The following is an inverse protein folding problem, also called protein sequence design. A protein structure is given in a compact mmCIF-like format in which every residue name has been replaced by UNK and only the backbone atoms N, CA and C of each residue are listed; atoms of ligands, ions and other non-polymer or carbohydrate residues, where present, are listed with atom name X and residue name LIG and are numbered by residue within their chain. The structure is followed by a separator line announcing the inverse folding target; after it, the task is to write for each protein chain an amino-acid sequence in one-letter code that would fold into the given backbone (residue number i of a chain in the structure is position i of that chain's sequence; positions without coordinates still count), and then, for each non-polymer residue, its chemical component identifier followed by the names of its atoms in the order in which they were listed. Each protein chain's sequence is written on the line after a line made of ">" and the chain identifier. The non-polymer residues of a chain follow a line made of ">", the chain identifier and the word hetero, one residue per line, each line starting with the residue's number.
data_IF_335668571724
#
_entry.id   IF_335668571724
#
_cell.length_a   1.000
_cell.length_b   1.000
_cell.length_c   1.000
_cell.angle_alpha   90.00
_cell.angle_beta   90.00
_cell.angle_gamma   90.00
#
_symmetry.space_group_name_H-M   'P 1'
#
loop_
_entity.id
_entity.type
_entity.pdbx_description
1 polymer ?
#
# COMPACT_ATOMS: atom_id res chain seq x y z
N UNK A 1 -4.78 -25.02 -8.51
CA UNK A 1 -4.01 -24.65 -7.67
C UNK A 1 -3.60 -22.94 -8.27
N UNK A 2 -3.86 -21.93 -7.90
CA UNK A 2 -3.87 -21.03 -8.35
C UNK A 2 -1.96 -20.77 -7.94
N UNK A 3 -1.56 -20.51 -9.04
CA UNK A 3 0.08 -19.76 -8.41
C UNK A 3 -0.42 -18.49 -8.90
N UNK A 4 -0.79 -17.61 -7.62
CA UNK A 4 -0.70 -15.84 -7.81
C UNK A 4 0.74 -15.65 -8.21
N UNK A 5 0.74 -14.27 -9.34
CA UNK A 5 2.01 -14.01 -9.66
C UNK A 5 3.02 -12.93 -8.75
N UNK A 6 1.90 -12.95 -7.71
CA UNK A 6 2.47 -12.00 -6.19
C UNK A 6 2.36 -13.32 -4.86
N UNK A 7 3.46 -13.26 -3.77
CA UNK A 7 3.51 -13.63 -3.11
C UNK A 7 2.54 -13.69 -2.02
N UNK A 8 2.10 -14.45 -1.47
CA UNK A 8 0.95 -14.17 -0.18
C UNK A 8 1.78 -14.20 0.81
N UNK A 9 2.81 -14.59 1.30
CA UNK A 9 3.90 -14.96 2.81
C UNK A 9 4.67 -13.83 2.01
N UNK A 10 4.73 -12.75 3.48
CA UNK A 10 5.91 -11.43 3.35
C UNK A 10 7.16 -12.20 4.33
N UNK A 11 8.12 -12.64 3.36
CA UNK A 11 9.32 -12.16 4.17
C UNK A 11 9.60 -10.89 4.66
N UNK A 12 9.26 -10.48 6.02
CA UNK A 12 9.66 -9.16 6.16
C UNK A 12 11.60 -8.78 6.36
N UNK A 13 11.53 -7.82 5.23
CA UNK A 13 12.66 -7.27 5.29
C UNK A 13 13.12 -6.18 6.32
N UNK A 14 12.42 -6.12 7.40
CA UNK A 14 12.06 -4.92 8.41
C UNK A 14 12.98 -5.30 9.72
N UNK A 15 13.88 -4.83 9.86
CA UNK A 15 14.27 -5.21 11.44
C UNK A 15 13.32 -4.35 12.31
N UNK A 16 13.06 -4.80 13.37
CA UNK A 16 12.20 -4.02 14.42
C UNK A 16 12.93 -2.80 14.40
N UNK A 17 11.86 -2.08 13.79
CA UNK A 17 11.87 -0.53 14.55
C UNK A 17 11.35 -0.25 15.98
N UNK A 18 11.92 0.32 16.85
CA UNK A 18 11.43 0.26 18.05
C UNK A 18 11.67 2.13 18.47
N UNK A 19 10.52 2.64 17.90
CA UNK A 19 10.46 4.12 18.45
C UNK A 19 10.11 4.56 19.86
N UNK A 20 10.51 5.00 20.44
CA UNK A 20 10.67 5.55 21.81
C UNK A 20 9.60 6.86 22.22
N UNK A 21 8.51 7.02 22.57
CA UNK A 21 7.75 7.95 22.41
C UNK A 21 7.33 8.63 23.89
N UNK A 22 7.02 10.08 23.20
CA UNK A 22 6.33 10.84 24.50
C UNK A 22 4.86 11.27 23.93
N UNK A 23 5.14 11.30 22.41
CA UNK A 23 3.43 11.85 21.90
C UNK A 23 3.67 10.77 20.69
N UNK A 24 2.60 10.32 20.32
CA UNK A 24 2.41 9.65 19.20
C UNK A 24 0.81 10.05 18.60
N UNK A 25 0.94 10.32 17.71
CA UNK A 25 -0.19 10.75 16.65
C UNK A 25 -0.26 10.33 15.46
N UNK A 26 -1.49 9.77 15.00
CA UNK A 26 -2.11 9.72 13.96
C UNK A 26 -2.43 10.48 13.21
N UNK A 27 -2.49 10.85 12.29
CA UNK A 27 -2.90 11.88 10.98
C UNK A 27 -3.23 11.07 9.80
N UNK A 28 -4.80 10.74 9.81
CA UNK A 28 -5.28 10.11 8.00
C UNK A 28 -5.80 11.55 7.44
N UNK A 29 -5.48 11.68 6.24
CA UNK A 29 -5.64 12.41 5.23
C UNK A 29 -6.64 11.52 4.52
N UNK A 30 -7.33 11.99 3.90
CA UNK A 30 -9.05 11.42 3.05
C UNK A 30 -8.76 12.13 1.68
N UNK A 31 -8.55 12.05 0.43
CA UNK A 31 -8.02 12.54 -0.44
C UNK A 31 -9.27 11.92 -1.47
N UNK A 32 -10.13 12.54 -2.04
CA UNK A 32 -11.45 12.41 -2.56
C UNK A 32 -11.67 13.72 -3.23
N UNK A 33 -12.38 13.07 -4.21
CA UNK A 33 -13.51 14.29 -5.18
C UNK A 33 -15.03 13.80 -5.36
N UNK A 34 -15.74 13.68 -4.75
CA UNK A 34 -17.21 13.70 -5.13
C UNK A 34 -17.17 12.04 -5.19
N UNK A 35 -17.23 11.91 -6.33
CA UNK A 35 -17.70 10.02 -6.68
C UNK A 35 -16.63 9.66 -7.31
N UNK A 36 -15.83 10.50 -7.84
CA UNK A 36 -14.89 10.27 -8.60
C UNK A 36 -13.85 9.72 -8.49
N UNK A 37 -13.12 9.09 -7.06
CA UNK A 37 -12.11 8.54 -6.86
C UNK A 37 -11.45 9.21 -4.89
N UNK A 38 -10.88 7.90 -4.43
CA UNK A 38 -10.12 8.47 -3.41
C UNK A 38 -8.88 7.53 -2.97
N UNK A 39 -8.30 8.20 -2.08
CA UNK A 39 -7.33 7.64 -1.54
C UNK A 39 -6.96 8.27 0.10
N UNK A 40 -6.24 7.09 0.55
CA UNK A 40 -5.84 7.42 2.29
C UNK A 40 -4.67 7.77 2.78
N UNK A 41 -4.48 8.46 2.88
CA UNK A 41 -2.63 8.76 3.32
C UNK A 41 -3.25 8.81 4.94
N UNK A 42 -2.13 7.41 5.84
CA UNK A 42 -1.80 7.60 7.09
C UNK A 42 -0.50 7.87 7.50
N UNK A 43 -0.39 8.58 8.28
CA UNK A 43 0.85 9.02 8.67
C UNK A 43 0.91 8.99 10.39
N UNK A 44 2.18 7.78 10.55
CA UNK A 44 2.32 8.31 12.37
C UNK A 44 3.65 8.79 12.73
N UNK A 45 3.44 10.07 13.68
CA UNK A 45 4.41 10.92 13.94
C UNK A 45 4.76 10.41 15.47
N UNK A 46 6.07 10.73 15.60
CA UNK A 46 6.46 10.35 16.68
C UNK A 46 8.00 11.95 17.08
N UNK A 47 7.74 12.21 18.67
CA UNK A 47 8.82 13.16 18.22
C UNK A 47 8.64 14.24 17.71
N UNK A 48 7.35 14.51 17.26
CA UNK A 48 7.41 15.95 15.66
C UNK A 48 7.99 15.40 14.59
N UNK A 49 7.94 14.29 14.02
CA UNK A 49 8.77 13.59 13.03
C UNK A 49 7.62 12.24 12.06
N UNK A 50 7.73 12.14 11.51
CA UNK A 50 6.89 11.25 10.16
C UNK A 50 7.44 9.93 10.62
N UNK A 51 7.15 8.94 11.82
CA UNK A 51 7.73 7.27 11.87
C UNK A 51 7.11 6.35 11.06
N UNK A 52 6.12 6.38 10.65
CA UNK A 52 5.20 5.97 9.60
C UNK A 52 5.08 6.69 8.84
N UNK A 53 4.76 6.54 7.22
CA UNK A 53 3.58 6.53 5.97
C UNK A 53 3.08 5.31 5.19
N UNK A 54 1.52 5.57 5.00
CA UNK A 54 1.16 5.08 4.65
C UNK A 54 0.08 5.27 3.26
N UNK A 55 -0.63 4.46 2.52
CA UNK A 55 -1.21 4.71 1.24
C UNK A 55 -2.14 3.85 1.06
N UNK A 56 -3.34 4.03 0.50
CA UNK A 56 -4.62 3.17 0.08
C UNK A 56 -4.93 3.77 -0.96
N UNK A 57 -5.00 2.90 -2.09
CA UNK A 57 -5.36 3.91 -3.63
C UNK A 57 -4.82 4.77 -3.44
N UNK A 58 -5.14 5.43 -4.93
CA UNK A 58 -4.55 6.87 -5.35
C UNK A 58 -5.62 7.35 -6.29
N UNK A 59 -5.85 8.40 -6.49
CA UNK A 59 -6.78 8.88 -7.82
C UNK A 59 -5.56 10.54 -7.98
N UNK A 60 -5.73 10.71 -9.36
CA UNK A 60 -5.75 11.94 -9.57
C UNK A 60 -6.50 12.76 -10.15
N UNK A 61 -6.83 13.88 -10.46
CA UNK A 61 -7.41 15.05 -10.94
C UNK A 61 -7.08 15.83 -11.48
N UNK A 62 -7.73 15.69 -13.19
CA UNK A 62 -6.89 16.57 -13.90
C UNK A 62 -5.14 16.72 -13.96
N UNK A 63 -4.94 15.48 -14.21
CA UNK A 63 -3.01 15.70 -13.78
C UNK A 63 -2.65 16.47 -12.44
N UNK A 64 -3.27 16.40 -11.35
CA UNK A 64 -3.12 17.15 -10.30
C UNK A 64 -2.98 15.94 -9.18
N UNK A 65 -1.85 15.58 -8.76
CA UNK A 65 -2.05 14.44 -7.63
C UNK A 65 -1.61 14.75 -6.17
N UNK A 66 -3.31 15.19 -5.42
CA UNK A 66 -2.98 15.57 -4.27
C UNK A 66 -2.19 14.66 -3.23
N UNK A 67 -2.09 13.13 -3.65
CA UNK A 67 -1.34 12.38 -2.62
C UNK A 67 -0.17 13.44 -2.73
N UNK A 68 0.24 13.42 -3.92
CA UNK A 68 1.64 13.77 -3.85
C UNK A 68 2.16 14.80 -3.22
N UNK A 69 1.10 16.03 -3.32
CA UNK A 69 1.43 17.70 -2.95
C UNK A 69 1.10 17.25 -1.37
N UNK A 70 0.88 16.52 -0.94
CA UNK A 70 0.32 16.27 0.64
C UNK A 70 1.73 15.48 1.22
N UNK A 71 2.57 14.34 0.24
CA UNK A 71 3.83 13.85 0.62
C UNK A 71 4.57 14.96 0.59
N UNK A 72 4.81 15.99 -0.41
CA UNK A 72 5.85 16.93 -0.15
C UNK A 72 5.62 18.06 0.96
N UNK A 73 4.38 18.60 0.96
CA UNK A 73 3.98 19.52 2.14
C UNK A 73 4.75 18.92 3.65
N UNK A 74 4.51 17.78 3.77
CA UNK A 74 4.83 16.71 4.88
C UNK A 74 6.41 16.46 4.67
N UNK A 75 7.07 16.46 3.87
CA UNK A 75 8.16 16.22 3.57
C UNK A 75 8.64 14.72 4.03
N UNK A 76 7.70 14.15 3.50
CA UNK A 76 8.20 12.87 2.97
C UNK A 76 8.90 11.85 1.97
N UNK A 77 9.89 11.59 1.97
CA UNK A 77 10.43 10.82 1.17
C UNK A 77 10.30 9.58 0.49
N UNK A 78 9.79 8.90 1.46
CA UNK A 78 9.41 7.32 1.29
C UNK A 78 8.27 7.32 1.94
N UNK A 79 7.51 6.00 1.40
CA UNK A 79 5.84 5.56 1.50
C UNK A 79 6.99 4.18 2.49
N UNK A 80 6.17 3.69 3.51
CA UNK A 80 6.43 1.94 3.89
C UNK A 80 5.51 1.08 3.23
N UNK A 81 4.21 1.64 3.43
CA UNK A 81 3.44 0.78 2.87
C UNK A 81 2.41 1.19 1.92
N UNK A 82 2.04 0.58 0.67
CA UNK A 82 1.12 1.12 -0.08
C UNK A 82 0.17 -0.61 -0.17
N UNK A 83 -1.18 -0.29 -0.69
CA UNK A 83 -2.23 -0.61 -0.62
C UNK A 83 -3.27 -0.30 -2.14
N UNK A 84 -3.08 -1.05 -3.26
CA UNK A 84 -4.08 -0.75 -4.08
C UNK A 84 -5.43 -2.10 -4.06
N UNK A 85 -6.20 -1.38 -3.45
CA UNK A 85 -7.51 -2.27 -2.96
C UNK A 85 -8.25 -2.88 -4.23
N UNK A 86 -8.64 -2.35 -5.33
CA UNK A 86 -9.29 -2.76 -6.48
C UNK A 86 -8.77 -1.87 -7.80
N UNK A 87 -8.43 -2.87 -9.12
CA UNK A 87 -8.22 -2.32 -10.29
C UNK A 87 -9.16 -1.87 -10.48
N UNK A 88 -9.91 -0.93 -10.28
CA UNK A 88 -10.40 0.15 -10.93
C UNK A 88 -9.75 1.75 -11.17
N UNK A 89 -10.55 2.39 -12.36
CA UNK A 89 -9.71 3.65 -12.78
C UNK A 89 -9.26 4.81 -11.69
N UNK A 90 -10.69 4.85 -10.77
CA UNK A 90 -10.66 5.92 -9.99
C UNK A 90 -10.01 5.60 -8.91
N UNK A 91 -9.12 4.11 -8.33
CA UNK A 91 -8.28 3.71 -7.19
C UNK A 91 -7.09 3.87 -7.91
N UNK A 92 -6.88 3.89 -9.16
CA UNK A 92 -5.63 3.40 -9.29
C UNK A 92 -4.78 4.69 -10.14
N UNK A 93 -5.50 5.90 -10.98
CA UNK A 93 -5.02 6.89 -11.42
C UNK A 93 -4.18 7.97 -10.64
N UNK A 94 -2.96 7.73 -11.05
CA UNK A 94 -1.77 8.57 -10.59
C UNK A 94 -0.83 7.79 -9.37
N UNK A 95 -1.49 6.21 -9.19
CA UNK A 95 -0.69 5.20 -8.24
C UNK A 95 0.94 5.14 -8.84
N UNK A 96 1.20 4.76 -9.98
CA UNK A 96 2.18 4.72 -10.44
C UNK A 96 3.45 5.72 -10.59
N UNK A 97 2.70 7.17 -10.57
CA UNK A 97 3.79 8.17 -10.36
C UNK A 97 4.28 7.84 -8.86
N UNK A 98 3.19 8.17 -7.99
CA UNK A 98 3.27 7.88 -6.60
C UNK A 98 5.17 6.62 -5.84
N UNK A 99 4.38 5.67 -6.64
CA UNK A 99 5.34 4.60 -6.85
C UNK A 99 6.44 4.74 -7.27
N UNK A 100 6.67 5.66 -8.71
CA UNK A 100 8.48 5.56 -9.04
C UNK A 100 9.28 7.05 -8.12
N UNK A 101 8.16 7.74 -7.60
CA UNK A 101 9.05 8.72 -6.67
C UNK A 101 9.11 8.11 -5.13
N UNK A 102 8.54 7.81 -4.62
CA UNK A 102 8.20 7.59 -3.26
C UNK A 102 8.61 6.13 -2.76
N UNK A 103 8.08 5.07 -3.98
CA UNK A 103 9.21 3.94 -2.76
C UNK A 103 10.47 3.51 -3.18
N UNK A 104 10.74 2.50 -2.23
CA UNK A 104 12.38 2.08 -1.66
C UNK A 104 11.80 0.42 -1.75
N UNK A 105 13.51 0.13 -1.29
CA UNK A 105 13.79 -1.79 -0.92
C UNK A 105 13.05 -1.84 0.08
N UNK A 106 12.37 -1.00 1.14
CA UNK A 106 11.95 -0.74 2.05
C UNK A 106 10.50 -0.84 2.36
N UNK A 107 9.97 -0.18 1.05
CA UNK A 107 7.96 -0.29 0.93
C UNK A 107 7.62 -1.77 0.98
N UNK A 108 6.38 -1.72 1.24
CA UNK A 108 5.75 -2.76 1.04
C UNK A 108 4.38 -2.55 0.20
N UNK A 109 4.06 -3.24 -1.26
CA UNK A 109 3.36 -2.64 -2.02
C UNK A 109 2.52 -3.96 -2.00
N UNK A 110 0.89 -3.78 -1.75
CA UNK A 110 0.05 -4.79 -1.55
C UNK A 110 -0.99 -4.68 -2.69
N UNK A 111 -1.40 -5.81 -3.07
CA UNK A 111 -2.59 -5.89 -4.35
C UNK A 111 -3.36 -6.65 -3.84
N UNK A 112 -4.85 -6.97 -4.24
CA UNK A 112 -5.81 -7.81 -4.27
C UNK A 112 -5.04 -9.43 -4.76
N UNK A 113 -5.43 -10.09 -4.18
CA UNK A 113 -5.60 -11.57 -4.77
C UNK A 113 -6.85 -11.83 -5.50
N UNK A 114 -5.88 -12.29 -6.97
CA UNK A 114 -7.26 -12.67 -7.89
C UNK A 114 -7.00 -11.84 -9.20
N UNK A 115 -6.17 -10.56 -8.99
CA UNK A 115 -6.23 -9.56 -9.64
C UNK A 115 -5.13 -9.93 -11.14
N UNK A 116 -5.85 -10.57 -11.99
CA UNK A 116 -5.29 -11.01 -13.91
C UNK A 116 -5.61 -10.27 -14.63
N UNK A 117 -4.59 -9.49 -15.32
CA UNK A 117 -4.47 -8.78 -16.07
C UNK A 117 -5.54 -8.85 -17.90
N UNK A 118 -5.40 -9.70 -17.13
CA UNK A 118 -6.01 -11.09 -18.57
C UNK A 118 -7.73 -10.92 -18.34
N UNK A 119 -8.45 -10.83 -17.44
CA UNK A 119 -9.68 -10.92 -17.10
C UNK A 119 -10.16 -9.63 -16.73
N UNK A 120 -9.51 -8.55 -16.55
CA UNK A 120 -10.15 -7.28 -15.76
C UNK A 120 -10.57 -6.20 -17.38
N UNK A 121 -11.13 -6.04 -17.83
CA UNK A 121 -11.68 -5.00 -18.38
C UNK A 121 -11.77 -3.47 -17.73
N UNK A 122 -10.63 -3.58 -17.56
CA UNK A 122 -9.89 -2.39 -17.18
C UNK A 122 -9.54 -0.85 -17.89
N UNK A 123 -8.97 0.06 -17.66
CA UNK A 123 -8.76 0.72 -18.25
C UNK A 123 -7.30 0.73 -18.52
N UNK A 124 -6.27 1.40 -19.87
CA UNK A 124 -5.20 0.80 -19.62
C UNK A 124 -4.28 1.67 -18.91
N UNK A 125 -4.79 2.44 -18.15
CA UNK A 125 -3.28 3.02 -17.02
C UNK A 125 -3.81 2.03 -15.75
N UNK A 126 -4.70 1.20 -16.08
CA UNK A 126 -5.10 0.11 -14.63
C UNK A 126 -3.98 -0.83 -15.54
N UNK A 127 -4.19 -1.73 -16.40
CA UNK A 127 -3.74 -2.53 -17.15
C UNK A 127 -2.01 -2.14 -17.22
N UNK A 128 -1.12 -1.44 -17.51
CA UNK A 128 -0.16 -0.64 -17.46
C UNK A 128 0.65 -0.52 -15.99
N UNK A 129 -0.25 -0.10 -14.90
CA UNK A 129 0.00 -0.30 -13.09
C UNK A 129 0.15 -1.49 -12.91
N UNK A 130 -0.21 -2.79 -13.53
CA UNK A 130 -0.84 -3.81 -13.40
C UNK A 130 0.57 -4.72 -13.90
N UNK A 131 0.89 -4.54 -15.07
CA UNK A 131 2.09 -4.73 -15.83
C UNK A 131 3.34 -4.33 -15.30
N UNK A 132 3.57 -3.32 -14.82
CA UNK A 132 4.53 -2.45 -14.64
C UNK A 132 4.94 -3.74 -12.77
N UNK A 133 4.18 -3.67 -11.83
CA UNK A 133 3.94 -4.36 -11.18
C UNK A 133 4.36 -5.66 -10.75
N UNK A 134 4.08 -6.35 -12.19
CA UNK A 134 4.45 -7.61 -12.07
C UNK A 134 5.85 -7.71 -12.85
N UNK A 135 6.43 -6.92 -13.38
CA UNK A 135 7.57 -6.82 -13.88
C UNK A 135 8.47 -6.71 -12.76
N UNK A 136 8.51 -5.82 -11.82
CA UNK A 136 8.96 -5.61 -10.49
C UNK A 136 8.98 -6.91 -9.34
N UNK A 137 8.54 -7.78 -9.89
CA UNK A 137 8.40 -8.93 -8.87
C UNK A 137 9.05 -10.28 -9.78
N UNK A 138 8.81 -10.33 -11.22
CA UNK A 138 9.33 -10.97 -11.85
C UNK A 138 11.40 -10.89 -12.03
N UNK A 139 11.52 -9.72 -11.94
CA UNK A 139 13.24 -8.99 -11.58
C UNK A 139 13.09 -9.01 -10.70
N UNK A 140 14.12 -10.18 -10.30
CA UNK A 140 14.85 -10.00 -9.15
C UNK A 140 15.68 -8.84 -8.86
N UNK A 141 15.94 -7.62 -9.29
CA UNK A 141 16.34 -6.73 -9.30
C UNK A 141 15.67 -5.41 -8.95
N UNK A 142 14.53 -5.91 -8.72
CA UNK A 142 13.66 -5.17 -8.22
C UNK A 142 13.45 -4.40 -6.64
N UNK A 143 13.78 -3.00 -6.71
CA UNK A 143 14.01 -1.69 -5.64
C UNK A 143 12.65 -2.06 -4.24
N UNK A 144 12.07 -3.01 -4.53
CA UNK A 144 10.81 -3.01 -3.60
C UNK A 144 10.06 -4.41 -3.99
N UNK A 145 8.66 -4.47 -2.62
CA UNK A 145 8.55 -5.85 -2.20
C UNK A 145 6.87 -5.30 -2.83
N UNK A 146 6.30 -6.41 -3.86
CA UNK A 146 4.90 -6.58 -4.22
C UNK A 146 4.59 -7.90 -3.65
N UNK A 147 3.26 -7.82 -2.93
CA UNK A 147 2.63 -8.93 -2.00
C UNK A 147 1.18 -9.16 -2.75
N UNK A 148 0.21 -10.00 -2.38
CA UNK A 148 -0.69 -10.08 -2.95
C UNK A 148 -1.51 -10.23 -1.07
N UNK A 149 -2.61 -10.07 -1.36
CA UNK A 149 -3.20 -10.21 -0.03
C UNK A 149 -4.88 -10.13 -0.09
N UNK A 150 -5.37 -11.53 0.54
CA UNK A 150 -7.13 -11.63 1.10
C UNK A 150 -7.54 -11.52 2.33
N UNK A 151 -8.61 -11.79 2.20
CA UNK A 151 -9.26 -11.75 3.55
C UNK A 151 -8.61 -12.57 5.15
N UNK A 152 -8.32 -11.03 6.27
CA UNK A 152 -8.22 -11.67 7.45
C UNK A 152 -6.41 -11.77 7.22
N UNK A 153 -6.34 -11.38 6.00
CA UNK A 153 -4.72 -11.09 6.38
C UNK A 153 -3.58 -10.45 6.91
N UNK A 154 -2.76 -10.46 8.00
CA UNK A 154 -2.16 -9.19 8.41
C UNK A 154 -1.15 -8.29 7.29
N UNK A 155 -1.17 -7.47 6.51
CA UNK A 155 -0.42 -7.32 5.89
C UNK A 155 0.96 -6.76 6.32
N UNK A 156 0.69 -6.27 7.72
CA UNK A 156 1.79 -5.39 8.34
C UNK A 156 2.09 -6.30 9.82
N UNK A 157 3.35 -6.85 9.78
CA UNK A 157 3.17 -7.35 11.43
C UNK A 157 3.44 -6.66 12.48
N UNK A 158 3.20 -6.81 13.63
CA UNK A 158 3.56 -6.03 14.80
C UNK A 158 4.99 -5.83 15.10
N UNK A 159 6.26 -6.65 14.51
CA UNK A 159 7.20 -6.59 14.66
C UNK A 159 8.16 -5.34 13.51
N UNK A 160 7.60 -5.08 12.82
CA UNK A 160 7.97 -4.34 11.58
C UNK A 160 7.70 -2.75 12.35
N UNK A 161 6.89 -2.17 13.25
CA UNK A 161 6.90 -0.81 13.41
C UNK A 161 6.09 -1.08 14.85
N UNK A 162 7.11 -1.05 15.85
CA UNK A 162 6.39 -0.42 17.48
C UNK A 162 6.85 0.34 18.28
N UNK A 163 6.04 1.23 18.76
CA UNK A 163 5.67 2.16 19.36
C UNK A 163 5.77 2.17 20.91
N UNK A 164 6.98 2.41 21.33
CA UNK A 164 6.94 2.25 23.09
C UNK A 164 7.29 3.83 23.97
N UNK A 165 6.10 3.31 24.77
CA UNK A 165 5.66 4.34 25.58
C UNK A 165 5.27 4.05 27.08
N UNK A 166 6.84 4.67 28.03
CA UNK A 166 7.42 3.77 29.06
C UNK A 166 7.80 2.22 29.35
N UNK A 167 7.09 1.55 29.68
CA UNK A 167 6.85 0.42 29.64
C UNK A 167 6.31 -0.57 28.41
N UNK A 168 5.47 -0.11 28.10
CA UNK A 168 4.30 -0.61 27.26
C UNK A 168 4.76 -0.35 25.46
N UNK A 169 4.55 -1.28 25.12
CA UNK A 169 4.51 -1.63 23.70
C UNK A 169 3.47 -1.96 22.93
N UNK A 170 3.36 -0.84 21.84
CA UNK A 170 1.83 -0.79 20.78
C UNK A 170 2.49 -1.08 19.17
N UNK A 171 2.34 -2.23 19.13
CA UNK A 171 2.54 -2.23 17.51
C UNK A 171 1.92 -1.62 16.49
N UNK A 172 1.80 -1.08 15.42
CA UNK A 172 1.53 -1.74 14.33
C UNK A 172 1.07 -2.41 13.92
N UNK A 173 -0.43 -2.70 13.69
CA UNK A 173 -0.89 -3.78 12.73
C UNK A 173 -1.89 -2.77 11.43
N UNK A 174 -1.60 -3.84 10.43
CA UNK A 174 -2.56 -3.55 9.21
C UNK A 174 -2.65 -4.59 8.85
N UNK A 175 -4.28 -4.98 8.77
CA UNK A 175 -5.40 -5.98 8.32
C UNK A 175 -5.90 -6.00 7.34
N UNK A 176 -6.18 -6.93 6.11
CA UNK A 176 -7.00 -7.08 5.04
C UNK A 176 -8.23 -7.80 5.80
N UNK A 177 -9.11 -7.14 5.32
CA UNK A 177 -10.81 -7.69 5.20
C UNK A 177 -11.29 -8.32 4.18
N UNK A 178 -10.46 -7.99 2.88
CA UNK A 178 -10.97 -8.02 1.38
C UNK A 178 -9.65 -8.45 0.78
N UNK A 179 -9.86 -8.79 -0.50
CA UNK A 179 -11.00 -9.38 -1.17
C UNK A 179 -11.43 -11.31 -0.40
N UNK A 180 -12.86 -11.36 -0.29
CA UNK A 180 -12.33 -13.06 0.22
C UNK A 180 -12.50 -14.00 -1.01
N UNK A 181 -11.80 -14.50 -0.81
CA UNK A 181 -11.08 -15.46 -1.53
C UNK A 181 -11.92 -16.49 -1.94
N UNK A 182 -12.99 -16.83 -1.48
CA UNK A 182 -13.94 -17.52 -1.56
C UNK A 182 -15.12 -17.08 -2.66
N UNK A 183 -14.97 -15.69 -3.14
CA UNK A 183 -16.37 -15.01 -3.72
C UNK A 183 -14.86 -15.15 -5.06
N UNK A 184 -13.91 -14.73 -5.00
CA UNK A 184 -12.92 -14.36 -6.16
C UNK A 184 -13.30 -15.69 -6.95
N UNK A 185 -12.71 -16.63 -6.08
CA UNK A 185 -12.89 -18.31 -6.49
C UNK A 185 -14.04 -19.33 -7.05
N UNK A 186 -15.40 -18.20 -7.21
CA UNK A 186 -16.78 -18.76 -7.67
C UNK A 186 -16.92 -17.80 -9.19
N UNK A 187 -16.18 -16.76 -9.60
CA UNK A 187 -15.80 -15.94 -10.34
C UNK A 187 -15.08 -16.77 -11.71
N UNK A 188 -14.36 -17.91 -11.51
CA UNK A 188 -13.66 -18.50 -12.39
C UNK A 188 -14.60 -19.87 -13.19
N UNK A 189 -16.06 -19.86 -12.39
CA UNK A 189 -16.80 -20.58 -13.24
C UNK A 189 -17.63 -20.15 -14.26
#
# INVERSE_FOLDING_TARGET
>A
MYNGIFPSETIFPYKNRIFFEKNLIIETYIVGYKSEGEAILIFVRSDGGISFSGLVDCFCLKEINKVSEILEENKVNKLNFICWTHPDFDHSKGLKEIIDKYVSVETSIWIPEGVDSKEITCSKEVQDLFEYLKKCVINMDAEYNVYSVSDKKDMMYYNSFCFQKNTDIYPLRITSYAPNSKIIRKQDY
#
